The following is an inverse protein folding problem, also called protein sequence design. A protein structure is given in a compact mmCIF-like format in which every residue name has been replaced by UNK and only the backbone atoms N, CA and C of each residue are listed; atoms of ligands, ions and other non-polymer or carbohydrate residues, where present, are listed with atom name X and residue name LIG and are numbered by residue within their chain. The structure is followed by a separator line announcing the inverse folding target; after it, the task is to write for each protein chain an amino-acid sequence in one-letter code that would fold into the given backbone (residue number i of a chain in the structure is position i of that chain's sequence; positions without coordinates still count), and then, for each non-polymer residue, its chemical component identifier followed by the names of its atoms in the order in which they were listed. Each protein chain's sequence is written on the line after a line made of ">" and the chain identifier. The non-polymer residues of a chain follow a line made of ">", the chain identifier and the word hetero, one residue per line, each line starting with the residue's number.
data_IF_345059077984
#
_entry.id   IF_345059077984
#
_cell.length_a   1.000
_cell.length_b   1.000
_cell.length_c   1.000
_cell.angle_alpha   90.00
_cell.angle_beta   90.00
_cell.angle_gamma   90.00
#
_symmetry.space_group_name_H-M   'P 1'
#
loop_
_entity.id
_entity.type
_entity.pdbx_description
1 polymer ?
#
# COMPACT_ATOMS: atom_id res chain seq x y z
N UNK A 1 11.78 -51.49 13.73
CA UNK A 1 11.31 -50.28 13.72
C UNK A 1 11.74 -49.36 12.77
N UNK A 2 11.08 -49.56 11.97
CA UNK A 2 11.08 -48.76 10.55
C UNK A 2 11.31 -47.49 10.19
N UNK A 3 12.64 -46.67 10.21
CA UNK A 3 12.64 -45.36 10.56
C UNK A 3 12.37 -44.79 8.85
N UNK A 4 11.27 -45.20 8.53
CA UNK A 4 10.29 -44.47 7.12
C UNK A 4 11.60 -43.26 6.61
N UNK A 5 12.43 -43.98 5.62
CA UNK A 5 13.34 -42.15 4.90
C UNK A 5 12.50 -41.42 4.29
N UNK A 6 11.84 -40.25 5.04
CA UNK A 6 11.02 -39.07 4.72
C UNK A 6 12.26 -38.44 3.57
N UNK A 7 11.36 -38.91 2.53
CA UNK A 7 11.91 -38.42 0.80
C UNK A 7 12.28 -37.11 0.77
N UNK A 8 13.61 -36.71 0.79
CA UNK A 8 14.32 -34.93 0.99
C UNK A 8 13.45 -34.70 0.04
N UNK A 9 12.85 -34.99 -1.09
CA UNK A 9 12.27 -34.12 -1.82
C UNK A 9 10.80 -33.34 -1.28
N UNK A 10 10.18 -34.17 -0.43
CA UNK A 10 8.86 -34.18 0.74
C UNK A 10 9.63 -33.02 1.29
N UNK A 11 10.79 -32.68 1.66
CA UNK A 11 11.31 -32.09 2.71
C UNK A 11 11.38 -30.47 2.03
N UNK A 12 11.65 -30.78 0.89
CA UNK A 12 11.90 -29.71 0.10
C UNK A 12 11.05 -29.14 -0.83
N UNK A 13 9.64 -29.85 -0.45
CA UNK A 13 8.27 -29.30 -1.40
C UNK A 13 7.58 -28.24 -0.19
N UNK A 14 8.04 -28.75 1.11
CA UNK A 14 7.56 -27.99 2.55
C UNK A 14 8.48 -26.40 2.36
N UNK A 15 9.91 -27.02 1.75
CA UNK A 15 10.56 -25.32 1.98
C UNK A 15 9.77 -24.40 0.92
N UNK A 16 9.89 -24.51 -0.01
CA UNK A 16 9.23 -23.98 -1.61
C UNK A 16 7.90 -23.27 -0.85
N UNK A 17 7.04 -23.88 -0.17
CA UNK A 17 5.65 -23.55 0.61
C UNK A 17 5.92 -22.07 1.34
N UNK A 18 7.03 -22.44 2.14
CA UNK A 18 6.99 -21.65 3.20
C UNK A 18 7.83 -19.88 2.54
N UNK A 19 8.45 -20.34 1.03
CA UNK A 19 9.01 -18.91 0.66
C UNK A 19 7.78 -17.66 -0.15
N UNK A 20 6.01 -18.32 -0.17
CA UNK A 20 5.18 -17.29 -0.86
C UNK A 20 4.74 -16.53 0.39
N UNK A 21 5.50 -16.20 1.32
CA UNK A 21 4.94 -15.20 2.25
C UNK A 21 5.05 -14.04 2.16
N UNK A 22 4.93 -13.14 1.08
CA UNK A 22 4.81 -11.73 0.61
C UNK A 22 5.46 -10.40 0.99
N UNK A 23 6.59 -11.02 1.01
CA UNK A 23 7.56 -9.30 1.10
C UNK A 23 7.06 -7.88 0.64
N UNK A 24 5.73 -7.69 0.93
CA UNK A 24 6.01 -6.63 0.35
C UNK A 24 4.97 -5.16 1.86
N UNK A 25 4.92 -6.05 2.96
CA UNK A 25 4.86 -5.30 4.21
C UNK A 25 5.48 -4.22 4.98
N UNK A 26 6.49 -4.53 5.04
CA UNK A 26 7.47 -3.40 5.42
C UNK A 26 8.67 -2.48 4.79
N UNK A 27 8.30 -2.34 3.44
CA UNK A 27 8.83 -1.96 2.88
C UNK A 27 7.92 -0.46 2.30
N UNK A 28 8.40 0.56 1.97
CA UNK A 28 7.81 1.55 1.37
C UNK A 28 8.17 1.73 0.05
N UNK A 29 6.88 1.94 -0.44
CA UNK A 29 6.89 2.12 -2.26
C UNK A 29 6.93 4.00 -2.42
N UNK A 30 7.53 4.20 -3.41
CA UNK A 30 7.69 5.47 -3.45
C UNK A 30 6.35 5.72 -4.69
N UNK A 31 6.09 6.95 -4.12
CA UNK A 31 4.81 7.52 -4.60
C UNK A 31 5.45 8.08 -6.12
N UNK A 32 5.90 7.95 -6.97
CA UNK A 32 6.26 7.93 -8.43
C UNK A 32 5.80 6.50 -9.15
N UNK A 33 6.49 5.73 -8.31
CA UNK A 33 6.44 4.38 -8.66
C UNK A 33 5.06 3.87 -9.04
N UNK A 34 3.88 4.02 -8.19
CA UNK A 34 2.28 4.16 -7.90
C UNK A 34 1.35 4.75 -9.25
N UNK A 35 2.50 6.33 -9.38
CA UNK A 35 1.97 6.97 -10.40
C UNK A 35 1.84 6.60 -12.05
N UNK A 36 3.48 5.99 -11.93
CA UNK A 36 3.61 6.22 -13.29
C UNK A 36 2.97 4.26 -14.36
N UNK A 37 2.66 3.80 -12.66
CA UNK A 37 2.14 2.74 -13.57
C UNK A 37 0.99 2.22 -12.40
N UNK A 38 -0.27 2.62 -12.57
CA UNK A 38 -1.14 2.61 -11.70
C UNK A 38 -2.21 1.28 -11.37
N UNK A 39 -2.22 0.88 -12.44
CA UNK A 39 -2.62 -0.23 -13.24
C UNK A 39 -2.05 -1.77 -12.30
N UNK A 40 -0.45 -1.75 -12.88
CA UNK A 40 0.27 -2.38 -11.63
C UNK A 40 -0.09 -2.45 -10.12
N UNK A 41 -0.42 -1.34 -9.46
CA UNK A 41 -0.51 -1.10 -8.35
C UNK A 41 -2.86 -1.34 -7.44
N UNK A 42 -3.14 -1.10 -8.86
CA UNK A 42 -4.57 -1.14 -8.58
C UNK A 42 -5.26 -2.74 -7.46
N UNK A 43 -5.78 -2.43 -6.84
CA UNK A 43 -6.24 -3.65 -5.82
C UNK A 43 -4.99 -3.75 -4.98
N UNK A 44 -3.73 -3.25 -4.97
CA UNK A 44 -2.83 -4.11 -4.26
C UNK A 44 -2.70 -2.94 -2.93
N UNK A 45 -2.24 -3.85 -1.44
CA UNK A 45 -2.30 -2.86 -0.22
C UNK A 45 -0.28 -2.01 -0.35
N UNK A 46 -0.42 -1.24 -0.26
CA UNK A 46 1.03 -0.62 0.09
C UNK A 46 1.20 -0.09 0.81
N UNK A 47 2.47 0.44 1.28
CA UNK A 47 2.81 1.66 2.65
C UNK A 47 3.49 2.49 2.03
N UNK A 48 2.57 3.83 1.79
CA UNK A 48 4.28 4.92 1.68
C UNK A 48 4.31 5.80 2.46
N UNK A 49 5.14 6.59 2.60
CA UNK A 49 5.55 7.27 3.58
C UNK A 49 6.18 8.91 2.94
N UNK A 50 5.76 9.98 4.01
CA UNK A 50 6.43 11.45 3.55
C UNK A 50 5.19 12.22 4.72
N UNK A 51 5.62 13.69 4.29
CA UNK A 51 5.01 14.50 4.83
C UNK A 51 3.96 15.34 4.18
N UNK A 52 2.85 15.30 5.32
CA UNK A 52 1.31 15.68 5.24
C UNK A 52 1.13 16.95 4.40
N UNK A 53 0.95 17.99 3.34
CA UNK A 53 1.15 18.49 2.91
C UNK A 53 -0.25 19.38 3.39
N UNK A 54 -1.59 18.77 2.45
CA UNK A 54 -3.14 19.20 2.40
C UNK A 54 -3.76 18.19 3.08
N UNK A 55 -4.93 19.19 4.05
CA UNK A 55 -6.26 18.13 4.50
C UNK A 55 -7.28 18.67 4.16
N UNK A 56 -8.27 17.64 4.12
CA UNK A 56 -9.57 18.19 4.20
C UNK A 56 -10.53 17.49 4.72
N UNK A 57 -11.84 18.21 4.96
CA UNK A 57 -12.77 17.55 5.61
C UNK A 57 -14.04 17.66 5.80
N UNK A 58 -15.00 17.06 4.86
CA UNK A 58 -16.28 17.47 4.84
C UNK A 58 -17.12 16.31 5.73
N UNK A 59 -18.45 16.62 5.80
CA UNK A 59 -19.28 15.91 6.84
C UNK A 59 -18.92 14.43 6.41
N UNK A 60 -18.95 13.57 5.43
CA UNK A 60 -19.06 11.95 4.89
C UNK A 60 -17.97 11.97 4.38
N UNK A 61 -16.94 12.82 4.04
CA UNK A 61 -15.68 12.38 2.99
C UNK A 61 -14.05 13.25 3.84
N UNK A 62 -13.21 12.46 4.10
CA UNK A 62 -12.02 12.94 4.86
C UNK A 62 -10.43 12.10 3.96
N UNK A 63 -10.09 13.48 3.66
CA UNK A 63 -8.64 13.14 3.03
C UNK A 63 -7.90 13.69 3.13
N UNK A 64 -6.41 13.08 2.71
CA UNK A 64 -5.54 14.68 3.24
C UNK A 64 -4.07 13.95 1.77
N UNK A 65 -2.64 14.95 1.44
CA UNK A 65 -2.15 14.73 0.70
C UNK A 65 -0.67 14.04 1.52
N UNK A 66 -0.45 13.04 0.99
CA UNK A 66 1.33 13.19 1.57
C UNK A 66 2.03 13.53 0.46
N UNK A 67 3.45 13.82 0.10
CA UNK A 67 4.15 13.96 -0.73
C UNK A 67 5.58 12.93 0.10
N UNK A 68 6.34 12.05 -0.68
CA UNK A 68 7.53 11.58 -0.42
C UNK A 68 8.66 12.53 -1.30
N UNK A 69 8.41 13.24 -1.87
CA UNK A 69 10.10 14.10 -2.97
C UNK A 69 10.03 13.41 -4.09
N UNK A 70 9.01 12.04 -4.47
CA UNK A 70 9.01 11.24 -5.81
C UNK A 70 7.60 11.96 -6.48
N UNK A 71 6.67 12.09 -5.66
CA UNK A 71 5.27 12.82 -5.95
C UNK A 71 4.48 12.87 -4.75
N UNK A 72 3.28 13.27 -5.26
CA UNK A 72 2.27 13.86 -4.30
C UNK A 72 0.66 12.35 -4.58
N UNK A 73 0.07 11.99 -3.41
CA UNK A 73 -0.81 10.70 -3.43
C UNK A 73 -1.80 11.50 -2.21
N UNK A 74 -2.79 11.39 -2.43
CA UNK A 74 -4.45 11.73 -1.75
C UNK A 74 -4.61 10.57 -1.17
N UNK A 75 -4.62 10.30 0.18
CA UNK A 75 -5.08 9.31 1.14
C UNK A 75 -6.39 9.55 1.51
N UNK A 76 -7.14 8.75 1.73
CA UNK A 76 -8.70 8.25 1.92
C UNK A 76 -8.61 8.03 2.99
N UNK A 77 -9.32 8.28 3.91
CA UNK A 77 -9.32 7.88 5.63
C UNK A 77 -10.27 7.95 6.46
N UNK A 78 -11.11 7.15 7.41
CA UNK A 78 -11.70 7.36 8.10
C UNK A 78 -11.22 7.73 9.44
N UNK A 79 -9.91 7.70 9.90
CA UNK A 79 -8.85 7.72 10.79
C UNK A 79 -9.49 9.74 11.10
N UNK A 80 -8.72 9.98 12.26
CA UNK A 80 -8.87 11.18 12.02
C UNK A 80 -7.57 12.42 11.39
N UNK A 81 -8.12 13.12 11.42
CA UNK A 81 -7.23 13.75 10.03
C UNK A 81 -5.73 13.82 10.86
N UNK A 82 -4.18 13.94 10.15
CA UNK A 82 -3.22 14.69 10.79
C UNK A 82 -3.08 15.91 10.51
N UNK A 83 -2.06 16.13 11.71
CA UNK A 83 -1.52 17.92 10.95
C UNK A 83 -0.74 17.86 9.39
N UNK A 84 -1.15 19.10 9.31
CA UNK A 84 -0.32 19.30 8.01
C UNK A 84 1.49 19.65 8.32
N UNK A 85 2.50 18.69 7.72
CA UNK A 85 4.05 18.69 8.40
C UNK A 85 4.15 17.70 8.72
N UNK A 86 3.06 17.03 8.89
CA UNK A 86 3.42 15.24 9.62
C UNK A 86 3.97 14.34 8.95
N UNK A 87 5.17 13.51 9.14
CA UNK A 87 6.08 12.94 9.05
C UNK A 87 5.55 11.77 9.17
N UNK A 88 4.63 10.63 8.04
CA UNK A 88 4.00 9.38 8.63
C UNK A 88 4.58 8.42 7.58
N UNK A 89 4.21 7.02 8.38
CA UNK A 89 3.72 6.18 7.09
C UNK A 89 2.08 5.57 6.83
N UNK A 90 1.74 5.23 5.91
CA UNK A 90 0.72 4.80 5.30
C UNK A 90 0.19 3.67 4.66
N UNK A 91 -0.27 2.83 5.42
CA UNK A 91 -0.32 1.96 4.58
C UNK A 91 -1.94 1.66 4.47
N UNK A 92 -1.82 1.43 3.38
CA UNK A 92 -3.22 1.70 2.23
C UNK A 92 -3.56 1.00 0.92
N UNK A 93 -4.84 0.61 0.38
CA UNK A 93 -4.90 0.02 -0.78
C UNK A 93 -4.88 0.65 -1.65
N UNK A 94 -4.46 0.84 -2.79
CA UNK A 94 -4.57 1.64 -4.43
C UNK A 94 -5.71 1.91 -4.93
N UNK A 95 -6.01 2.66 -5.41
CA UNK A 95 -7.74 2.86 -6.61
C UNK A 95 -7.66 3.70 -7.49
N UNK A 96 -8.11 3.83 -8.11
CA UNK A 96 -8.83 5.03 -9.42
C UNK A 96 -10.41 5.19 -8.62
N UNK A 97 -9.43 6.56 -8.41
CA UNK A 97 -11.21 7.36 -8.13
C UNK A 97 -11.86 7.80 -8.87
N UNK A 98 -11.58 8.01 -10.17
CA UNK A 98 -12.01 8.51 -11.38
C UNK A 98 -11.17 8.48 -12.77
N UNK A 99 -11.02 7.99 -13.68
CA UNK A 99 -10.70 8.56 -14.82
C UNK A 99 -11.48 9.20 -16.32
N UNK A 100 -10.82 9.79 -16.85
CA UNK A 100 -11.68 10.90 -18.00
C UNK A 100 -10.61 10.62 -19.22
N UNK A 101 -10.66 9.94 -19.77
CA UNK A 101 -9.89 10.18 -21.33
C UNK A 101 -8.29 9.46 -20.84
N UNK A 102 -7.21 10.59 -20.86
CA UNK A 102 -5.86 10.07 -19.96
C UNK A 102 -5.48 10.44 -18.94
N UNK A 103 -6.71 11.21 -18.09
CA UNK A 103 -6.42 11.59 -17.45
C UNK A 103 -7.08 10.62 -15.88
N UNK A 104 -6.27 10.15 -14.63
CA UNK A 104 -6.93 9.33 -13.84
C UNK A 104 -6.49 9.92 -12.61
N UNK A 105 -7.06 9.74 -10.89
CA UNK A 105 -7.00 10.38 -10.05
C UNK A 105 -6.36 9.05 -9.41
N UNK A 106 -5.20 8.69 -9.17
CA UNK A 106 -4.88 7.79 -8.04
C UNK A 106 -5.17 8.42 -6.55
N UNK A 107 -5.48 7.35 -5.93
CA UNK A 107 -5.84 7.57 -4.22
C UNK A 107 -5.68 6.48 -3.60
N UNK A 108 -5.29 6.18 -2.53
CA UNK A 108 -5.34 5.45 -1.28
C UNK A 108 -6.08 5.42 -0.42
N UNK A 109 -6.65 4.32 -0.46
CA UNK A 109 -7.80 4.13 0.68
C UNK A 109 -7.01 3.68 1.95
N UNK A 110 -6.55 4.57 3.16
CA UNK A 110 -5.91 3.83 4.43
C UNK A 110 -7.10 2.47 5.25
N UNK A 111 -5.97 1.96 5.07
CA UNK A 111 -6.40 0.63 5.82
C UNK A 111 -6.45 0.76 7.39
N UNK A 112 -7.77 0.74 7.52
CA UNK A 112 -8.07 0.67 9.20
C UNK A 112 -7.41 -0.54 9.77
N UNK A 113 -6.10 -0.09 10.56
CA UNK A 113 -5.35 -1.22 11.36
C UNK A 113 -6.53 -2.21 12.54
N UNK A 114 -5.95 -3.61 12.24
CA UNK A 114 -6.19 -4.76 12.87
C UNK A 114 -5.78 -4.48 14.53
#
# INVERSE_FOLDING_TARGET
>A
MIIKKIPLLVLMMICLLLFQSGCDQRFTTSISKILENPRNYEGKTVTVSGEVTRVFSLIIIKYFVIQDGTGEITIVTEKALPKIGTKMKVKGTVKEAFSIGDQQLIVLFEKNGT
#
